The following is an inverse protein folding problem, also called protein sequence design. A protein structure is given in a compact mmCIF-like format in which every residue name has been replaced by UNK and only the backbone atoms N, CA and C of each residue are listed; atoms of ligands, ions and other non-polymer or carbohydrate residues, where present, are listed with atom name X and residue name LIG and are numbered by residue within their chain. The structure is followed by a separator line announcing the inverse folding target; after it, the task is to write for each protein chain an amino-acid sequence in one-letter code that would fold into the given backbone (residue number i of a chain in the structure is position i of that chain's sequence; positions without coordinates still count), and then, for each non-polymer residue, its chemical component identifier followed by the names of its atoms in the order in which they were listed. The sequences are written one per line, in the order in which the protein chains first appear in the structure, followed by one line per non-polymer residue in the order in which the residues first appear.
data_IF_162694840353
#
_entry.id   IF_162694840353
#
_cell.length_a   1.000
_cell.length_b   1.000
_cell.length_c   1.000
_cell.angle_alpha   90.00
_cell.angle_beta   90.00
_cell.angle_gamma   90.00
#
_symmetry.space_group_name_H-M   'P 1'
#
loop_
_entity.id
_entity.type
_entity.pdbx_description
1 polymer ?
#
# COMPACT_ATOMS: atom_id res chain seq x y z
N UNK A 1 -15.86 21.98 -15.33
CA UNK A 1 -15.33 23.05 -15.22
C UNK A 1 -13.67 22.95 -14.92
N UNK A 2 -12.66 22.03 -15.68
CA UNK A 2 -11.64 22.09 -15.16
C UNK A 2 -10.42 23.29 -15.43
N UNK A 3 -9.89 24.00 -14.72
CA UNK A 3 -9.12 25.20 -14.87
C UNK A 3 -8.17 25.20 -15.84
N UNK A 4 -8.22 25.52 -16.63
CA UNK A 4 -7.48 25.78 -18.07
C UNK A 4 -5.66 26.67 -17.66
N UNK A 5 -5.13 25.66 -17.29
CA UNK A 5 -3.76 26.70 -16.63
C UNK A 5 -2.70 26.21 -17.81
N UNK A 6 -3.30 26.94 -18.98
CA UNK A 6 -2.14 26.86 -20.27
C UNK A 6 -0.63 27.58 -20.33
N UNK A 7 0.33 27.36 -19.98
CA UNK A 7 1.58 27.95 -20.46
C UNK A 7 2.41 27.57 -20.83
N UNK A 8 2.79 28.48 -21.98
CA UNK A 8 3.61 27.98 -23.10
C UNK A 8 4.93 28.07 -22.64
N UNK A 9 5.63 26.75 -22.77
CA UNK A 9 6.80 26.15 -22.00
C UNK A 9 8.16 26.96 -23.11
N UNK A 10 8.81 27.49 -21.96
CA UNK A 10 10.30 27.67 -22.77
C UNK A 10 10.83 27.42 -23.49
N UNK A 11 10.82 26.49 -23.89
CA UNK A 11 11.49 25.33 -25.05
C UNK A 11 10.46 25.68 -26.14
N UNK A 12 8.87 25.59 -26.00
CA UNK A 12 8.46 26.00 -27.15
C UNK A 12 8.22 27.59 -27.64
N UNK A 13 8.62 28.72 -26.86
CA UNK A 13 8.77 29.61 -27.45
C UNK A 13 10.54 29.80 -28.25
N UNK A 14 11.09 28.65 -27.66
CA UNK A 14 12.40 29.19 -28.46
C UNK A 14 12.90 28.61 -29.32
N UNK A 15 12.20 27.39 -29.67
CA UNK A 15 12.45 26.34 -30.88
C UNK A 15 11.45 26.94 -32.13
N UNK A 16 10.06 27.52 -31.68
CA UNK A 16 9.55 27.96 -32.59
C UNK A 16 10.19 29.15 -33.98
N UNK A 17 11.00 30.66 -33.16
CA UNK A 17 11.78 31.05 -34.29
C UNK A 17 12.97 30.05 -35.17
N UNK A 18 13.53 29.44 -34.36
CA UNK A 18 15.03 27.96 -34.99
C UNK A 18 14.13 27.55 -36.14
N UNK A 19 12.91 26.85 -36.13
CA UNK A 19 11.85 26.29 -36.82
C UNK A 19 11.87 27.36 -38.05
N UNK A 20 11.27 28.22 -38.22
CA UNK A 20 10.72 29.20 -39.01
C UNK A 20 12.72 29.88 -39.84
N UNK A 21 13.38 30.34 -39.02
CA UNK A 21 14.98 30.46 -39.52
C UNK A 21 15.04 29.14 -40.41
N UNK A 22 14.85 28.29 -40.10
CA UNK A 22 15.27 26.78 -40.81
C UNK A 22 14.77 26.62 -41.76
N UNK A 23 13.57 26.70 -41.94
CA UNK A 23 12.63 26.78 -42.80
C UNK A 23 13.08 27.75 -44.32
N UNK A 24 13.67 29.17 -43.74
CA UNK A 24 14.11 30.24 -44.48
C UNK A 24 15.07 30.01 -45.11
N UNK A 25 15.94 29.68 -44.74
CA UNK A 25 17.56 29.34 -44.85
C UNK A 25 17.77 27.88 -46.05
N UNK A 26 16.29 27.40 -46.32
CA UNK A 26 16.45 26.03 -47.11
C UNK A 26 15.44 27.13 -48.40
N UNK A 27 15.10 27.48 -48.24
CA UNK A 27 14.24 28.38 -49.72
C UNK A 27 15.27 29.29 -50.01
N UNK A 28 16.24 29.92 -49.09
CA UNK A 28 17.55 30.44 -49.49
C UNK A 28 18.58 29.62 -50.28
N UNK A 29 18.85 28.83 -50.10
CA UNK A 29 19.48 27.78 -50.34
C UNK A 29 19.24 27.04 -52.03
N UNK A 30 17.59 26.82 -51.64
CA UNK A 30 17.47 26.57 -53.12
C UNK A 30 17.58 27.72 -54.04
N UNK A 31 17.09 28.66 -53.66
CA UNK A 31 17.50 30.15 -54.64
C UNK A 31 18.29 30.05 -55.50
N UNK A 32 19.83 30.36 -54.14
CA UNK A 32 21.50 30.53 -54.33
C UNK A 32 21.49 28.88 -55.38
N UNK A 33 21.18 28.15 -54.96
CA UNK A 33 20.97 26.43 -56.12
C UNK A 33 20.88 26.77 -57.26
N UNK A 34 19.67 27.22 -57.76
CA UNK A 34 18.56 27.75 -59.02
C UNK A 34 19.86 29.04 -59.56
N UNK A 35 20.18 29.73 -58.94
CA UNK A 35 21.44 31.17 -59.64
C UNK A 35 22.65 30.02 -59.96
N UNK A 36 22.97 29.52 -59.11
CA UNK A 36 24.51 28.87 -59.25
C UNK A 36 24.20 27.77 -60.50
N UNK A 37 23.53 27.33 -60.77
CA UNK A 37 23.01 26.51 -61.95
C UNK A 37 23.14 27.23 -63.02
N UNK A 38 22.98 28.46 -62.78
CA UNK A 38 22.80 29.37 -64.42
C UNK A 38 20.63 29.35 -64.49
N UNK A 39 19.90 29.11 -63.94
CA UNK A 39 18.63 28.47 -64.93
C UNK A 39 17.88 29.86 -64.54
N UNK A 40 17.52 30.12 -65.41
CA UNK A 40 16.60 31.70 -66.05
C UNK A 40 15.12 31.65 -66.05
N UNK A 41 14.68 32.23 -65.96
CA UNK A 41 13.33 32.64 -66.49
C UNK A 41 12.08 31.84 -66.12
N UNK A 42 11.20 31.54 -66.58
CA UNK A 42 9.79 30.75 -66.51
C UNK A 42 10.43 29.22 -65.06
N UNK A 43 11.83 29.09 -66.29
CA UNK A 43 12.08 27.56 -65.24
C UNK A 43 12.12 28.02 -63.88
N UNK A 44 13.22 29.29 -64.14
CA UNK A 44 14.03 29.50 -62.36
C UNK A 44 12.67 30.06 -61.50
N UNK A 45 11.44 30.32 -62.10
CA UNK A 45 10.48 30.46 -60.82
C UNK A 45 9.46 29.22 -60.27
N UNK A 46 9.40 27.91 -61.57
CA UNK A 46 8.28 26.98 -61.60
C UNK A 46 9.38 25.85 -60.55
N UNK A 47 10.90 25.93 -60.99
CA UNK A 47 11.75 25.03 -59.92
C UNK A 47 11.35 25.31 -58.46
N UNK A 48 11.75 27.22 -58.27
CA UNK A 48 11.74 27.78 -56.79
C UNK A 48 10.21 27.67 -55.95
N UNK A 49 9.11 27.28 -57.38
CA UNK A 49 8.04 26.57 -56.06
C UNK A 49 8.04 25.36 -55.96
N UNK A 50 8.75 24.68 -56.69
CA UNK A 50 8.82 23.62 -56.41
C UNK A 50 9.78 23.18 -55.16
N UNK A 51 10.98 23.72 -55.07
CA UNK A 51 11.62 23.84 -54.00
C UNK A 51 11.11 23.82 -52.63
N UNK A 52 10.25 25.58 -53.24
CA UNK A 52 9.90 25.93 -51.81
C UNK A 52 8.36 25.12 -51.31
N UNK A 53 7.79 24.50 -52.13
CA UNK A 53 6.88 23.87 -51.55
C UNK A 53 7.34 21.69 -50.72
N UNK A 54 8.15 21.90 -51.21
CA UNK A 54 9.28 20.83 -51.00
C UNK A 54 9.98 21.01 -49.84
N UNK A 55 10.47 22.14 -49.32
CA UNK A 55 11.04 22.68 -48.39
C UNK A 55 10.16 22.53 -46.99
N UNK A 56 8.92 23.00 -47.00
CA UNK A 56 7.87 22.54 -46.46
C UNK A 56 7.31 21.09 -46.05
N UNK A 57 6.98 20.42 -46.82
CA UNK A 57 7.22 18.60 -46.75
C UNK A 57 8.60 18.17 -46.19
N UNK A 58 9.39 18.83 -46.36
CA UNK A 58 10.32 17.98 -45.78
C UNK A 58 10.61 18.41 -44.37
N UNK A 59 10.89 19.91 -44.18
CA UNK A 59 10.32 20.27 -42.98
C UNK A 59 9.57 19.76 -42.06
N UNK A 60 8.17 19.70 -42.35
CA UNK A 60 7.16 18.77 -41.52
C UNK A 60 7.36 17.63 -41.22
N UNK A 61 8.08 16.83 -42.14
CA UNK A 61 8.38 15.44 -42.47
C UNK A 61 9.29 14.74 -41.45
N UNK A 62 10.26 15.46 -41.66
CA UNK A 62 12.04 15.18 -40.95
C UNK A 62 12.03 16.47 -39.54
N UNK A 63 12.30 17.26 -39.63
CA UNK A 63 13.19 18.29 -39.19
C UNK A 63 11.94 18.92 -37.65
N UNK A 64 10.38 19.07 -37.93
CA UNK A 64 9.63 19.47 -36.81
C UNK A 64 9.84 18.22 -35.85
N UNK A 65 9.67 17.03 -36.22
CA UNK A 65 9.69 16.07 -35.53
C UNK A 65 11.51 15.27 -35.61
N UNK A 66 12.28 16.07 -35.46
CA UNK A 66 13.51 16.16 -34.74
C UNK A 66 13.86 16.98 -33.50
N UNK A 67 12.94 18.59 -34.33
CA UNK A 67 12.90 19.05 -32.54
C UNK A 67 12.22 19.06 -31.82
N UNK A 68 10.69 17.99 -31.51
CA UNK A 68 10.40 17.49 -30.94
C UNK A 68 10.66 16.48 -30.27
N UNK A 69 11.79 15.50 -30.54
CA UNK A 69 12.78 14.69 -29.60
C UNK A 69 13.71 15.58 -28.68
N UNK A 70 14.29 16.38 -29.57
CA UNK A 70 15.37 17.58 -29.04
C UNK A 70 14.27 18.40 -27.38
N UNK A 71 13.43 19.18 -27.84
CA UNK A 71 12.51 19.61 -27.27
C UNK A 71 11.96 18.56 -25.32
N UNK A 72 11.66 17.30 -26.22
CA UNK A 72 11.41 16.57 -25.00
C UNK A 72 12.67 15.92 -24.25
N UNK A 73 13.95 15.72 -24.91
CA UNK A 73 14.91 15.55 -24.18
C UNK A 73 15.66 16.65 -23.08
N UNK A 74 15.35 17.84 -23.54
CA UNK A 74 15.54 18.94 -22.64
C UNK A 74 14.16 19.07 -21.86
N UNK A 75 13.47 18.96 -21.82
CA UNK A 75 12.22 18.98 -20.77
C UNK A 75 12.40 18.02 -19.54
N UNK A 76 12.66 16.85 -20.09
CA UNK A 76 13.19 15.48 -19.25
C UNK A 76 14.46 15.93 -18.28
N UNK A 77 15.42 15.89 -19.22
CA UNK A 77 16.66 16.36 -18.30
C UNK A 77 16.49 17.75 -17.38
N UNK A 78 16.08 18.24 -17.71
CA UNK A 78 16.09 19.90 -17.55
C UNK A 78 15.51 20.43 -16.65
N UNK A 79 14.27 19.75 -16.71
CA UNK A 79 12.90 20.46 -16.07
C UNK A 79 12.43 19.37 -15.17
N UNK A 80 12.67 18.35 -15.41
CA UNK A 80 12.37 16.98 -14.15
C UNK A 80 12.96 16.51 -14.15
N UNK A 81 14.81 16.87 -14.21
CA UNK A 81 16.22 16.08 -13.24
C UNK A 81 16.15 14.94 -13.35
N UNK A 82 15.28 14.32 -14.77
CA UNK A 82 16.16 13.00 -15.47
C UNK A 82 16.60 12.80 -16.04
N UNK A 83 17.32 11.61 -15.97
CA UNK A 83 18.99 11.36 -17.17
C UNK A 83 17.89 10.50 -18.13
N UNK A 84 18.12 10.55 -19.03
CA UNK A 84 17.09 10.10 -20.17
C UNK A 84 18.17 9.92 -21.66
N UNK A 85 17.84 9.18 -22.27
CA UNK A 85 19.38 8.98 -23.51
C UNK A 85 18.20 9.93 -25.01
N UNK A 86 18.72 9.94 -26.21
CA UNK A 86 17.86 10.62 -27.12
C UNK A 86 16.67 9.82 -27.84
N UNK A 87 16.94 8.03 -27.37
CA UNK A 87 16.11 7.10 -27.86
C UNK A 87 14.84 7.06 -26.77
N UNK A 88 15.33 7.34 -25.89
CA UNK A 88 13.89 7.67 -24.71
C UNK A 88 13.22 8.71 -25.25
N UNK A 89 14.21 9.88 -25.42
CA UNK A 89 13.18 10.97 -25.45
C UNK A 89 12.81 10.81 -27.02
N UNK A 90 12.87 10.21 -27.84
CA UNK A 90 11.94 9.56 -29.11
C UNK A 90 10.81 9.22 -28.58
N UNK A 91 11.16 8.05 -27.87
CA UNK A 91 9.83 7.05 -27.14
C UNK A 91 8.66 7.81 -26.51
N UNK A 92 9.55 8.89 -25.31
CA UNK A 92 8.69 9.60 -25.08
C UNK A 92 8.06 11.27 -25.80
N UNK A 93 8.10 10.89 -26.80
CA UNK A 93 7.94 12.14 -27.75
C UNK A 93 6.09 12.12 -27.51
N UNK A 94 5.20 10.90 -27.48
CA UNK A 94 3.82 10.97 -27.70
C UNK A 94 3.25 11.31 -26.37
N UNK A 95 4.29 11.47 -25.04
CA UNK A 95 3.34 11.83 -23.88
C UNK A 95 3.58 13.19 -23.90
N UNK A 96 4.56 14.30 -24.82
CA UNK A 96 4.70 15.52 -24.61
C UNK A 96 4.39 16.15 -26.27
N UNK A 97 3.75 15.63 -26.67
CA UNK A 97 3.10 15.75 -27.90
C UNK A 97 1.96 16.71 -27.49
N UNK A 98 2.86 18.12 -28.52
CA UNK A 98 1.97 19.41 -28.30
C UNK A 98 -0.17 18.80 -28.42
N UNK A 99 -0.80 18.67 -27.51
CA UNK A 99 -2.05 19.20 -27.87
C UNK A 99 -2.20 19.86 -29.34
N UNK A 100 -3.60 19.71 -30.37
CA UNK A 100 -2.99 20.93 -31.36
C UNK A 100 -3.02 22.46 -31.08
N UNK A 101 -2.79 22.90 -29.97
CA UNK A 101 -2.34 24.15 -29.92
C UNK A 101 -1.28 24.85 -29.24
N UNK A 102 -0.14 24.08 -29.13
CA UNK A 102 1.51 23.57 -28.42
C UNK A 102 0.93 24.43 -27.18
N UNK A 103 0.20 23.21 -26.10
CA UNK A 103 0.07 23.68 -25.16
C UNK A 103 1.15 21.70 -24.27
N UNK A 104 1.96 22.07 -23.11
CA UNK A 104 2.48 21.32 -22.34
C UNK A 104 1.89 21.00 -21.31
N UNK A 105 1.63 19.63 -20.97
CA UNK A 105 1.16 19.49 -19.44
C UNK A 105 1.86 19.29 -18.10
N UNK A 106 2.23 20.28 -17.46
CA UNK A 106 2.98 20.24 -16.25
C UNK A 106 2.65 18.80 -15.11
N UNK A 107 3.51 18.03 -15.61
CA UNK A 107 3.69 16.38 -14.47
C UNK A 107 4.52 16.85 -13.43
N UNK A 108 3.72 17.62 -12.39
CA UNK A 108 4.21 18.11 -11.36
C UNK A 108 4.84 16.35 -10.66
N UNK A 109 3.46 15.51 -10.38
CA UNK A 109 4.11 14.27 -9.83
C UNK A 109 5.01 13.66 -10.44
N UNK A 110 5.70 13.60 -11.67
CA UNK A 110 6.88 13.41 -11.93
C UNK A 110 8.08 14.16 -10.87
N UNK A 111 8.03 15.15 -10.95
CA UNK A 111 8.80 16.02 -9.70
C UNK A 111 9.20 15.65 -8.14
N UNK A 112 7.79 14.81 -7.72
CA UNK A 112 8.14 14.49 -6.14
C UNK A 112 8.34 12.74 -6.32
N UNK A 113 8.59 12.16 -7.30
CA UNK A 113 9.03 10.65 -7.08
C UNK A 113 10.92 11.11 -7.18
N UNK A 114 11.21 10.25 -6.23
CA UNK A 114 13.00 9.73 -6.11
C UNK A 114 13.72 9.94 -7.47
N UNK A 115 14.94 10.95 -8.13
CA UNK A 115 15.29 10.77 -8.97
C UNK A 115 15.69 9.75 -10.39
N UNK A 116 15.85 8.64 -9.33
CA UNK A 116 15.92 7.29 -9.69
C UNK A 116 15.16 6.27 -10.56
N UNK A 117 14.22 7.03 -10.17
CA UNK A 117 12.72 6.05 -10.64
C UNK A 117 12.15 6.86 -11.37
N UNK A 118 11.89 8.34 -12.10
CA UNK A 118 11.35 9.07 -12.83
C UNK A 118 11.67 8.82 -14.12
N UNK A 119 12.86 8.28 -14.87
CA UNK A 119 13.00 7.86 -16.19
C UNK A 119 11.93 6.78 -16.32
N UNK A 120 11.57 5.38 -15.50
CA UNK A 120 11.50 4.19 -15.41
C UNK A 120 9.78 4.23 -15.47
N UNK A 121 9.73 5.54 -14.63
CA UNK A 121 7.53 5.96 -14.70
C UNK A 121 7.29 6.57 -15.85
N UNK A 122 8.38 7.46 -16.80
CA UNK A 122 8.05 8.15 -17.96
C UNK A 122 8.09 6.81 -19.04
N UNK A 123 9.01 5.66 -19.16
CA UNK A 123 8.73 4.91 -20.15
C UNK A 123 7.59 4.10 -19.98
N UNK A 124 7.17 3.65 -19.16
CA UNK A 124 6.11 2.65 -18.31
C UNK A 124 4.79 3.90 -18.94
N UNK A 125 4.92 4.97 -18.68
CA UNK A 125 3.45 6.06 -19.11
C UNK A 125 3.30 5.73 -20.28
N UNK A 126 4.57 5.58 -21.06
CA UNK A 126 4.77 6.46 -22.74
C UNK A 126 4.36 4.89 -23.37
N UNK A 127 4.21 3.70 -22.44
CA UNK A 127 4.06 2.12 -23.44
C UNK A 127 2.43 2.23 -23.10
N UNK A 128 1.71 2.32 -21.70
CA UNK A 128 0.29 2.36 -21.84
C UNK A 128 -0.29 2.96 -22.85
N UNK A 129 0.12 4.74 -23.31
CA UNK A 129 -0.31 5.33 -24.18
C UNK A 129 -0.25 4.68 -25.56
N UNK A 130 0.40 4.20 -26.07
CA UNK A 130 0.96 3.25 -26.78
C UNK A 130 0.18 2.64 -27.29
N UNK A 131 0.08 1.39 -25.90
CA UNK A 131 -0.93 0.12 -25.96
C UNK A 131 -1.97 0.72 -26.12
N UNK A 132 -2.79 1.40 -25.45
CA UNK A 132 -4.12 2.32 -25.65
C UNK A 132 -4.34 2.41 -27.51
N UNK A 133 -3.43 3.41 -27.90
CA UNK A 133 -3.50 3.61 -29.20
C UNK A 133 -3.37 2.83 -30.21
N UNK A 134 -2.96 1.34 -30.15
CA UNK A 134 -2.65 0.35 -31.48
C UNK A 134 -0.90 0.23 -31.78
N UNK A 135 -0.49 1.47 -31.39
CA UNK A 135 0.97 1.57 -31.86
C UNK A 135 2.04 1.43 -31.48
N UNK A 136 2.87 0.73 -31.51
CA UNK A 136 4.45 -0.22 -31.27
C UNK A 136 5.64 0.45 -31.80
N UNK A 137 6.14 2.01 -30.96
CA UNK A 137 7.15 2.34 -31.98
C UNK A 137 8.41 1.80 -31.34
N UNK A 138 9.50 1.64 -31.36
CA UNK A 138 10.92 1.27 -31.34
C UNK A 138 11.50 1.74 -29.98
N UNK A 139 11.05 0.70 -28.80
CA UNK A 139 11.49 1.25 -27.32
C UNK A 139 12.86 1.03 -26.82
N UNK A 140 13.70 1.85 -26.10
CA UNK A 140 15.19 1.95 -25.37
C UNK A 140 15.38 0.34 -25.30
N UNK A 141 16.48 -0.18 -25.76
CA UNK A 141 16.70 -1.20 -25.90
C UNK A 141 17.22 -1.95 -24.67
N UNK A 142 17.67 -1.25 -23.58
CA UNK A 142 18.12 -1.23 -22.43
C UNK A 142 17.09 -1.03 -21.12
N UNK A 143 15.93 -0.40 -21.83
CA UNK A 143 14.60 -0.40 -20.98
C UNK A 143 13.88 -2.26 -21.16
N UNK A 144 13.69 -2.37 -20.02
CA UNK A 144 12.80 -3.32 -19.87
C UNK A 144 11.53 -3.18 -19.31
N UNK A 145 10.53 -3.01 -20.27
CA UNK A 145 9.23 -2.84 -20.16
C UNK A 145 9.00 -4.03 -19.20
N UNK A 146 8.50 -3.72 -17.86
CA UNK A 146 8.09 -4.38 -16.86
C UNK A 146 6.62 -4.30 -16.93
N UNK A 147 5.69 -3.89 -17.57
CA UNK A 147 4.74 -4.00 -18.17
C UNK A 147 4.64 -4.90 -19.63
N UNK A 148 5.54 -5.85 -19.55
CA UNK A 148 5.37 -6.79 -20.82
C UNK A 148 5.70 -7.93 -19.37
N UNK A 149 4.33 -8.09 -18.59
CA UNK A 149 3.27 -8.68 -17.89
C UNK A 149 2.64 -8.50 -19.66
N UNK A 150 3.25 -9.17 -20.79
CA UNK A 150 1.84 -10.03 -21.52
C UNK A 150 1.12 -10.50 -20.75
N UNK A 151 -0.40 -9.85 -21.15
CA UNK A 151 -1.49 -10.74 -21.39
C UNK A 151 -1.38 -11.57 -22.07
N UNK A 152 -0.36 -12.91 -21.52
CA UNK A 152 -0.64 -13.93 -21.55
C UNK A 152 -2.42 -14.18 -21.07
N UNK A 153 -3.01 -14.93 -21.87
CA UNK A 153 -4.40 -15.05 -21.78
C UNK A 153 -3.70 -16.62 -20.83
N UNK A 154 -3.78 -16.36 -19.30
CA UNK A 154 -2.79 -17.63 -18.91
C UNK A 154 -3.83 -17.66 -17.61
N UNK A 155 -4.98 -18.76 -17.29
CA UNK A 155 -5.51 -18.24 -16.47
C UNK A 155 -5.05 -18.40 -15.12
N UNK A 156 -3.87 -18.50 -14.67
CA UNK A 156 -2.78 -18.40 -13.90
C UNK A 156 -2.49 -16.52 -13.65
N UNK A 157 -2.50 -15.87 -14.32
CA UNK A 157 -2.28 -14.89 -13.66
C UNK A 157 -3.47 -13.86 -13.61
N UNK A 158 -4.75 -14.02 -13.85
CA UNK A 158 -5.89 -13.61 -13.34
C UNK A 158 -6.49 -14.03 -12.36
N UNK A 159 -6.01 -15.63 -11.99
CA UNK A 159 -6.46 -16.42 -10.26
C UNK A 159 -5.27 -15.55 -9.15
N UNK A 160 -3.95 -15.73 -10.08
CA UNK A 160 -3.17 -14.64 -9.15
C UNK A 160 -3.51 -13.62 -8.71
N UNK A 161 -3.82 -12.75 -9.33
CA UNK A 161 -4.83 -11.12 -9.37
C UNK A 161 -5.72 -11.45 -8.42
N UNK A 162 -6.84 -12.08 -8.98
CA UNK A 162 -8.10 -12.59 -7.63
C UNK A 162 -7.46 -12.67 -6.39
N UNK A 163 -6.67 -13.84 -6.47
CA UNK A 163 -6.27 -13.92 -5.08
C UNK A 163 -5.32 -12.94 -4.53
N UNK A 164 -4.53 -12.62 -4.45
CA UNK A 164 -4.24 -10.96 -4.66
C UNK A 164 -5.02 -10.05 -3.60
N UNK A 165 -6.07 -10.03 -4.38
CA UNK A 165 -6.82 -8.95 -4.26
C UNK A 165 -7.80 -9.03 -3.02
N UNK A 166 -7.88 -10.34 -3.14
CA UNK A 166 -8.64 -10.88 -1.23
C UNK A 166 -8.11 -11.03 -0.23
N UNK A 167 -6.42 -11.56 -0.85
CA UNK A 167 -5.76 -11.26 0.83
C UNK A 167 -5.38 -9.63 1.16
N UNK A 168 -5.30 -8.95 -0.09
CA UNK A 168 -5.56 -7.05 0.57
C UNK A 168 -6.92 -6.88 0.91
N UNK A 169 -7.93 -7.53 0.65
CA UNK A 169 -8.94 -7.26 1.23
C UNK A 169 -9.04 -7.56 2.62
N UNK A 170 -8.72 -9.00 3.02
CA UNK A 170 -8.50 -9.52 3.82
C UNK A 170 -8.03 -8.50 5.24
N UNK A 171 -6.85 -8.09 5.03
CA UNK A 171 -5.96 -7.25 5.49
C UNK A 171 -6.49 -5.88 6.13
N UNK A 172 -7.26 -5.39 4.74
CA UNK A 172 -8.26 -4.17 5.02
C UNK A 172 -9.15 -4.26 5.86
N UNK A 173 -10.04 -5.47 5.59
CA UNK A 173 -10.70 -5.62 7.03
C UNK A 173 -11.03 -6.05 7.93
N UNK A 174 -9.88 -6.57 8.28
CA UNK A 174 -9.16 -6.85 9.65
C UNK A 174 -8.81 -5.24 10.45
N UNK A 175 -7.77 -4.37 9.61
CA UNK A 175 -7.70 -3.53 9.89
C UNK A 175 -8.53 -2.24 10.20
N UNK A 176 -10.01 -2.37 9.69
CA UNK A 176 -11.20 -1.61 9.47
C UNK A 176 -12.04 -2.08 11.12
N UNK A 177 -11.57 -3.38 11.97
CA UNK A 177 -12.77 -3.68 13.00
C UNK A 177 -12.75 -2.83 14.02
N UNK A 178 -11.79 -2.28 14.32
CA UNK A 178 -11.80 -0.77 15.34
C UNK A 178 -11.95 0.17 14.46
N UNK A 179 -12.36 0.22 13.65
CA UNK A 179 -12.20 2.01 13.01
C UNK A 179 -11.41 2.55 12.57
N UNK A 180 -10.32 2.74 12.74
CA UNK A 180 -8.42 3.20 12.65
C UNK A 180 -7.64 2.36 12.35
N UNK A 181 -7.25 2.82 11.02
CA UNK A 181 -5.84 2.10 11.08
C UNK A 181 -4.65 3.27 11.41
N UNK A 182 -3.81 2.49 12.18
CA UNK A 182 -2.54 2.83 12.75
C UNK A 182 -1.35 3.12 12.13
N UNK A 183 -0.31 3.72 12.55
CA UNK A 183 1.00 3.67 11.95
C UNK A 183 1.17 2.56 11.38
N UNK A 184 1.81 1.55 12.69
CA UNK A 184 2.13 0.15 13.25
C UNK A 184 2.12 -0.56 12.29
N UNK A 185 0.05 -0.85 12.51
CA UNK A 185 -0.67 -1.48 11.02
C UNK A 185 -0.14 -1.28 9.51
N UNK A 186 -0.12 -0.14 9.10
CA UNK A 186 0.37 0.26 7.63
C UNK A 186 1.81 -0.27 7.75
N UNK A 187 3.11 -0.24 8.71
CA UNK A 187 4.35 -0.45 8.40
C UNK A 187 4.30 -1.91 8.09
N UNK A 188 3.74 -2.75 9.04
CA UNK A 188 3.59 -4.18 8.51
C UNK A 188 2.68 -4.47 7.89
N UNK A 189 2.06 -4.26 6.72
CA UNK A 189 1.33 -4.07 5.78
C UNK A 189 2.57 -3.96 4.80
N UNK A 190 3.25 -2.36 4.56
CA UNK A 190 4.33 -2.33 3.75
C UNK A 190 5.30 -3.08 4.03
N UNK A 191 5.71 -3.50 4.97
CA UNK A 191 7.26 -4.51 5.46
C UNK A 191 6.65 -5.89 4.54
N UNK A 192 5.23 -6.59 4.32
CA UNK A 192 4.66 -7.94 4.37
C UNK A 192 4.74 -7.64 2.67
N UNK A 193 4.51 -6.26 1.95
CA UNK A 193 4.34 -6.48 0.53
C UNK A 193 6.15 -6.18 -0.10
N UNK A 194 6.56 -5.70 0.48
CA UNK A 194 8.03 -5.30 -0.08
C UNK A 194 9.52 -6.13 0.26
N UNK A 195 9.01 -6.96 1.33
CA UNK A 195 10.06 -7.94 2.25
C UNK A 195 9.63 -9.30 1.67
N UNK A 196 8.59 -9.73 1.74
CA UNK A 196 7.91 -11.39 1.89
C UNK A 196 7.81 -11.08 0.29
N UNK A 197 6.49 -10.51 0.03
CA UNK A 197 5.93 -10.59 -1.43
C UNK A 197 6.82 -9.88 -2.54
N UNK A 198 7.82 -9.36 -2.22
CA UNK A 198 8.84 -8.24 -3.35
C UNK A 198 7.66 -7.42 -4.36
N UNK A 199 7.31 -6.77 -4.25
CA UNK A 199 5.75 -6.43 -4.88
C UNK A 199 6.59 -5.07 -5.30
N UNK A 200 6.47 -4.95 -6.84
CA UNK A 200 7.00 -3.49 -8.07
C UNK A 200 6.22 -2.91 -7.31
N UNK A 201 6.44 -1.34 -8.40
CA UNK A 201 5.77 -0.56 -7.63
C UNK A 201 4.55 -0.14 -8.08
N UNK A 202 4.46 -0.86 -9.35
CA UNK A 202 3.37 -1.07 -9.83
C UNK A 202 2.04 -2.05 -9.17
N UNK A 203 2.55 -3.24 -8.57
CA UNK A 203 1.51 -3.99 -7.76
C UNK A 203 1.29 -3.54 -6.40
N UNK A 204 2.34 -2.13 -6.06
CA UNK A 204 1.91 -1.93 -4.80
C UNK A 204 0.78 -0.95 -4.91
N UNK A 205 0.81 -0.25 -6.11
CA UNK A 205 -0.32 0.78 -6.36
C UNK A 205 -1.62 -0.02 -6.31
N UNK A 206 -1.59 -1.45 -7.38
CA UNK A 206 -2.56 -1.61 -7.29
C UNK A 206 -3.25 -2.23 -5.66
N UNK A 207 -2.12 -2.84 -5.29
CA UNK A 207 -2.56 -3.22 -3.96
C UNK A 207 -3.23 -1.93 -2.69
N UNK A 208 -2.69 -0.97 -3.40
CA UNK A 208 -3.22 0.28 -2.29
C UNK A 208 -4.95 0.34 -2.70
N UNK A 209 -5.06 0.18 -3.99
CA UNK A 209 -6.24 0.04 -4.79
C UNK A 209 -7.20 -0.83 -4.84
N UNK A 210 -6.83 -2.48 -4.29
CA UNK A 210 -7.65 -3.19 -3.71
C UNK A 210 -8.43 -2.53 -2.25
N UNK A 211 -7.54 -1.96 -1.36
CA UNK A 211 -6.84 -2.11 0.02
C UNK A 211 -8.65 -0.71 -0.05
N UNK A 212 -8.64 0.05 -0.99
CA UNK A 212 -9.20 1.69 -0.60
C UNK A 212 -10.52 0.94 -1.45
N UNK A 213 -10.66 -0.08 -2.25
CA UNK A 213 -12.17 -0.63 -3.06
C UNK A 213 -12.55 -1.51 -1.45
N UNK A 214 -11.89 -2.49 -0.91
CA UNK A 214 -12.25 -3.13 0.21
C UNK A 214 -12.63 -2.13 1.30
N UNK A 215 -12.11 -1.11 1.63
CA UNK A 215 -12.45 -0.70 3.00
C UNK A 215 -13.79 0.04 2.78
N UNK A 216 -15.24 0.12 1.09
CA UNK A 216 -16.03 0.68 0.93
C UNK A 216 -17.10 0.04 0.50
N UNK A 217 -16.22 -1.58 0.26
CA UNK A 217 -16.97 -2.23 0.14
C UNK A 217 -17.61 -3.18 1.35
N UNK A 218 -18.98 -3.80 1.01
CA UNK A 218 -19.62 -4.00 2.01
C UNK A 218 -19.89 -5.72 1.75
N UNK A 219 -18.81 -6.64 1.69
CA UNK A 219 -18.02 -7.96 1.45
C UNK A 219 -17.69 -8.52 2.47
N UNK A 220 -17.92 -9.12 3.38
CA UNK A 220 -17.63 -9.62 4.61
C UNK A 220 -16.56 -9.88 4.22
N UNK A 221 -15.20 -9.85 5.27
CA UNK A 221 -14.32 -10.85 5.73
C UNK A 221 -14.25 -12.46 5.00
N UNK A 222 -15.17 -13.05 5.47
CA UNK A 222 -14.99 -14.35 5.06
C UNK A 222 -15.36 -14.97 4.08
N UNK A 223 -15.76 -13.66 2.87
CA UNK A 223 -16.52 -14.20 1.36
C UNK A 223 -14.40 -14.17 0.81
N UNK A 224 -13.54 -13.12 1.25
CA UNK A 224 -12.06 -12.99 0.72
C UNK A 224 -11.71 -14.26 1.08
N UNK A 225 -11.79 -14.62 2.86
CA UNK A 225 -10.65 -15.64 3.24
C UNK A 225 -11.04 -17.12 2.39
N UNK A 226 -12.74 -17.55 1.85
CA UNK A 226 -13.11 -18.65 1.11
C UNK A 226 -12.48 -18.43 -0.07
N UNK A 227 -12.78 -17.47 -0.94
CA UNK A 227 -12.04 -17.57 -2.49
C UNK A 227 -10.52 -17.32 -2.32
N UNK A 228 -9.59 -16.58 -1.36
CA UNK A 228 -8.57 -17.04 -1.38
C UNK A 228 -7.91 -18.54 -0.93
N UNK A 229 -8.85 -18.96 -0.16
CA UNK A 229 -8.35 -20.59 0.11
C UNK A 229 -9.07 -21.20 -0.89
N UNK A 230 -9.61 -21.28 -1.55
CA UNK A 230 -9.78 -22.11 -3.40
C UNK A 230 -8.69 -21.67 -3.73
N UNK A 231 -8.18 -20.97 -4.04
CA UNK A 231 -6.93 -20.72 -5.11
C UNK A 231 -5.43 -21.46 -4.50
N UNK A 232 -5.59 -21.62 -2.92
CA UNK A 232 -4.45 -21.96 -2.52
C UNK A 232 -4.65 -23.51 -1.46
N UNK A 233 -5.98 -23.95 -1.54
CA UNK A 233 -6.10 -24.99 -0.68
C UNK A 233 -4.66 -26.16 -0.62
N UNK A 234 -3.89 -26.42 -1.68
CA UNK A 234 -3.08 -26.92 -1.72
C UNK A 234 -1.42 -26.24 -0.96
N UNK A 235 -1.47 -25.05 -0.49
CA UNK A 235 -0.15 -24.87 -0.38
C UNK A 235 -0.55 -24.07 1.10
N UNK A 236 -0.36 -25.22 2.11
CA UNK A 236 -0.60 -24.99 3.68
C UNK A 236 0.12 -23.96 3.78
N UNK A 237 2.03 -24.00 3.30
CA UNK A 237 2.85 -23.10 4.35
C UNK A 237 2.10 -21.33 3.63
N UNK A 238 1.72 -20.96 2.71
CA UNK A 238 1.39 -19.84 2.39
C UNK A 238 -0.11 -19.31 2.77
N UNK A 239 -1.02 -20.45 3.39
CA UNK A 239 -2.39 -20.18 3.95
C UNK A 239 -1.92 -19.96 5.66
N UNK A 240 -0.73 -20.74 6.44
CA UNK A 240 -0.17 -20.57 7.14
C UNK A 240 0.60 -18.89 7.62
N UNK A 241 1.29 -18.70 6.83
CA UNK A 241 1.95 -17.04 6.32
C UNK A 241 0.89 -16.35 6.29
N UNK A 242 -0.13 -16.41 5.51
CA UNK A 242 -1.46 -15.07 5.73
C UNK A 242 -1.93 -15.81 7.12
N UNK A 243 -2.07 -16.53 7.83
CA UNK A 243 -2.90 -16.89 9.23
C UNK A 243 -1.84 -15.52 10.02
N UNK A 244 -0.27 -15.67 10.07
CA UNK A 244 0.80 -15.27 10.79
C UNK A 244 0.33 -13.72 10.48
N UNK A 245 0.56 -13.23 8.78
CA UNK A 245 0.30 -11.94 8.92
C UNK A 245 -0.38 -10.89 9.31
N UNK A 246 -1.77 -11.75 9.26
CA UNK A 246 -3.10 -11.47 9.81
C UNK A 246 -2.96 -10.85 11.40
N UNK A 247 -2.47 -12.25 11.87
CA UNK A 247 -2.15 -11.99 13.70
C UNK A 247 -1.61 -11.26 14.24
N UNK A 248 -0.12 -10.69 13.11
CA UNK A 248 0.70 -9.65 13.46
C UNK A 248 0.12 -8.19 12.84
N UNK A 249 -0.50 -8.38 12.14
CA UNK A 249 -1.37 -6.91 12.23
C UNK A 249 -2.08 -6.35 13.01
N UNK A 250 -3.12 -7.22 13.56
CA UNK A 250 -3.99 -7.59 14.78
C UNK A 250 -3.26 -7.02 16.00
N UNK A 251 -2.04 -7.61 16.36
CA UNK A 251 -1.30 -7.30 17.42
C UNK A 251 -0.06 -6.40 16.87
N UNK A 252 -0.09 -5.12 16.52
CA UNK A 252 0.43 -4.02 16.02
C UNK A 252 0.62 -2.97 16.99
N UNK A 253 -0.10 -2.96 17.72
CA UNK A 253 -0.25 -1.89 18.86
C UNK A 253 -0.62 -2.67 20.21
N UNK A 254 -0.04 -3.88 20.31
CA UNK A 254 0.05 -5.05 21.30
C UNK A 254 -1.14 -5.33 22.16
N UNK A 255 -2.47 -4.90 21.20
CA UNK A 255 -3.19 -6.01 21.89
C UNK A 255 -4.18 -6.44 20.43
N UNK A 256 -5.46 -7.30 21.12
CA UNK A 256 -6.08 -8.20 20.34
C UNK A 256 -7.25 -7.70 20.84
N UNK A 257 -8.05 -7.00 19.88
CA UNK A 257 -9.68 -6.89 20.25
C UNK A 257 -10.17 -8.03 19.82
N UNK A 258 -11.71 -8.09 20.37
CA UNK A 258 -12.27 -8.86 20.40
C UNK A 258 -13.17 -9.19 18.69
N UNK A 259 -13.38 -8.18 18.28
CA UNK A 259 -13.63 -8.00 16.50
C UNK A 259 -12.63 -8.36 15.53
N UNK A 260 -11.16 -8.15 16.21
CA UNK A 260 -10.01 -8.76 15.38
C UNK A 260 -10.02 -10.93 15.47
N UNK A 261 -9.94 -10.83 16.92
CA UNK A 261 -9.84 -12.18 17.06
C UNK A 261 -10.92 -13.24 16.74
N UNK A 262 -12.45 -12.16 16.42
CA UNK A 262 -13.44 -13.17 15.64
C UNK A 262 -12.95 -13.05 13.88
N UNK A 263 -12.45 -12.05 13.50
CA UNK A 263 -11.99 -12.85 12.04
C UNK A 263 -10.61 -13.63 12.06
N UNK A 264 -9.42 -13.37 12.65
CA UNK A 264 -8.39 -14.14 13.10
C UNK A 264 -8.93 -15.79 13.10
N UNK A 265 -9.61 -15.90 13.85
CA UNK A 265 -10.81 -17.41 13.93
C UNK A 265 -11.26 -17.66 12.99
N UNK A 266 -11.90 -16.59 12.19
CA UNK A 266 -12.55 -17.26 10.99
C UNK A 266 -11.86 -17.45 10.04
N UNK A 267 -10.61 -16.66 9.58
CA UNK A 267 -9.57 -17.02 8.81
C UNK A 267 -8.95 -18.95 8.87
N UNK A 268 -8.93 -18.48 10.50
CA UNK A 268 -8.54 -20.36 10.74
C UNK A 268 -9.31 -21.32 10.48
N UNK A 269 -10.42 -20.85 10.83
CA UNK A 269 -11.77 -22.30 10.47
C UNK A 269 -11.67 -22.47 9.24
N UNK A 270 -11.27 -21.18 8.17
CA UNK A 270 -11.24 -21.86 7.08
C UNK A 270 -10.23 -22.27 6.06
N UNK A 271 -9.11 -21.58 6.55
CA UNK A 271 -7.53 -22.35 6.46
C UNK A 271 -7.83 -23.48 6.86
N UNK A 272 -7.87 -23.66 7.77
CA UNK A 272 -7.83 -25.50 8.73
C UNK A 272 -5.96 -25.36 9.07
N UNK A 273 -5.81 -24.06 9.33
CA UNK A 273 -4.33 -23.67 9.96
C UNK A 273 -4.48 -22.65 11.06
N UNK A 274 -3.39 -22.88 11.88
CA UNK A 274 -2.68 -21.89 12.60
C UNK A 274 -1.67 -21.45 12.22
N UNK A 275 -1.89 -19.68 12.45
CA UNK A 275 -0.31 -18.91 12.37
C UNK A 275 0.14 -19.10 13.28
N UNK A 276 1.61 -19.20 12.95
CA UNK A 276 2.78 -19.25 13.89
C UNK A 276 2.71 -17.72 15.21
N UNK A 277 2.39 -17.18 14.98
CA UNK A 277 2.42 -15.87 15.11
C UNK A 277 1.48 -16.13 16.53
N UNK A 278 -0.23 -16.54 16.47
CA UNK A 278 -1.34 -16.77 17.17
C UNK A 278 -1.17 -17.76 18.11
N UNK A 279 -0.39 -19.03 17.77
CA UNK A 279 -0.07 -19.90 18.68
C UNK A 279 0.99 -19.01 19.21
N UNK A 280 2.29 -18.64 19.13
CA UNK A 280 2.86 -17.47 20.15
C UNK A 280 2.23 -16.91 21.14
N UNK A 281 1.05 -16.28 20.55
CA UNK A 281 0.10 -15.18 21.54
C UNK A 281 -0.62 -16.05 22.39
N UNK A 282 -1.12 -16.93 21.93
CA UNK A 282 -2.28 -17.77 22.72
C UNK A 282 -1.49 -18.30 23.78
N UNK A 283 -0.32 -18.80 23.68
CA UNK A 283 0.57 -19.44 24.53
C UNK A 283 1.07 -18.47 25.53
N UNK A 284 1.43 -17.13 24.90
CA UNK A 284 1.68 -16.30 25.96
C UNK A 284 0.46 -15.82 27.11
N UNK A 285 -0.77 -15.40 26.29
CA UNK A 285 -1.74 -15.50 27.12
C UNK A 285 -2.41 -15.90 27.78
N UNK A 286 -2.55 -17.71 27.81
CA UNK A 286 -2.77 -18.61 28.52
C UNK A 286 -1.27 -18.86 29.76
N UNK A 287 0.02 -19.01 29.24
CA UNK A 287 0.60 -18.30 30.47
C UNK A 287 0.21 -17.53 31.58
N UNK A 288 -0.06 -16.50 31.01
CA UNK A 288 -0.10 -14.84 32.11
C UNK A 288 -1.33 -14.65 32.49
N UNK A 289 -2.48 -15.36 32.07
CA UNK A 289 -3.94 -16.00 32.77
C UNK A 289 -3.28 -17.02 33.80
N UNK A 290 -2.11 -17.89 33.55
CA UNK A 290 -2.50 -19.00 34.91
C UNK A 290 -1.62 -18.42 35.75
N UNK A 291 -0.36 -17.41 35.47
CA UNK A 291 0.34 -16.78 36.72
C UNK A 291 -0.70 -15.65 37.37
N UNK A 292 -1.78 -15.12 36.75
CA UNK A 292 -2.60 -14.26 37.28
C UNK A 292 -3.70 -15.07 38.26
N UNK A 293 -4.02 -16.18 37.61
CA UNK A 293 -4.75 -17.15 38.28
C UNK A 293 -4.36 -17.73 39.81
N UNK A 294 -2.71 -18.27 39.78
CA UNK A 294 -2.05 -18.49 40.79
C UNK A 294 -2.07 -17.07 41.63
N UNK A 295 -1.24 -16.17 41.16
CA UNK A 295 -1.55 -14.54 41.74
C UNK A 295 -2.71 -14.38 42.65
N UNK A 296 -3.83 -14.41 42.17
CA UNK A 296 -4.98 -14.41 43.22
C UNK A 296 -5.52 -15.46 43.43
N UNK A 297 -4.99 -16.56 43.43
CA UNK A 297 -5.34 -17.90 44.63
C UNK A 297 -4.07 -17.33 45.50
N UNK A 298 -2.64 -17.20 45.48
CA UNK A 298 -2.30 -17.35 46.67
C UNK A 298 -2.25 -15.72 47.49
N UNK A 299 -2.97 -14.60 46.62
CA UNK A 299 -2.83 -13.38 47.57
C UNK A 299 -4.09 -13.35 48.44
N UNK A 300 -5.29 -14.29 47.66
CA UNK A 300 -6.42 -14.67 48.41
C UNK A 300 -6.06 -15.72 49.65
N UNK A 301 -5.66 -16.95 49.38
CA UNK A 301 -5.08 -17.39 50.11
C UNK A 301 -4.23 -17.04 51.24
N UNK A 302 -3.56 -16.09 51.02
CA UNK A 302 -2.63 -15.00 52.47
C UNK A 302 -3.54 -14.78 53.10
N UNK A 303 -4.76 -13.82 52.55
CA UNK A 303 -5.41 -12.56 52.89
C UNK A 303 -6.75 -13.70 54.43
N UNK A 304 -6.93 -15.01 53.87
CA UNK A 304 -7.42 -15.91 54.69
C UNK A 304 -6.12 -16.45 55.57
N UNK A 305 -5.27 -16.28 55.56
CA UNK A 305 -4.05 -17.07 56.28
C UNK A 305 -3.72 -18.48 55.81
N UNK A 306 -4.13 -18.83 54.85
CA UNK A 306 -4.10 -19.97 54.31
C UNK A 306 -2.43 -20.34 53.78
N UNK A 307 -1.65 -20.99 54.31
CA UNK A 307 -0.07 -20.80 54.50
C UNK A 307 0.66 -22.27 53.50
N UNK A 308 -0.46 -23.23 53.50
CA UNK A 308 -0.51 -25.03 53.51
C UNK A 308 -1.49 -25.24 52.65
N UNK A 309 -1.83 -26.53 51.97
CA UNK A 309 -2.66 -27.07 51.69
C UNK A 309 -4.26 -26.60 51.56
N UNK A 310 -4.76 -25.86 50.67
CA UNK A 310 -5.79 -25.41 50.60
C UNK A 310 -7.08 -26.22 50.20
N UNK A 311 -7.58 -26.45 51.15
CA UNK A 311 -9.09 -27.83 51.04
C UNK A 311 -9.92 -26.68 51.67
N UNK A 312 -11.24 -27.02 50.71
CA UNK A 312 -12.27 -26.42 51.62
C UNK A 312 -12.75 -26.25 52.79
N UNK A 313 -12.65 -27.42 53.45
CA UNK A 313 -12.58 -27.23 55.06
C UNK A 313 -11.44 -26.09 55.43
N UNK A 314 -10.68 -26.21 55.22
CA UNK A 314 -9.71 -25.22 55.69
C UNK A 314 -9.81 -23.41 55.29
N UNK A 315 -10.86 -23.47 53.95
CA UNK A 315 -11.02 -22.16 53.57
C UNK A 315 -12.48 -21.37 54.25
N UNK A 316 -13.06 -22.74 54.45
CA UNK A 316 -14.62 -22.54 55.35
C UNK A 316 -14.14 -22.06 56.61
N UNK A 317 -13.19 -22.81 57.52
CA UNK A 317 -12.78 -22.69 59.05
C UNK A 317 -12.12 -21.02 58.96
N UNK A 318 -10.91 -21.01 58.28
CA UNK A 318 -10.36 -20.03 58.52
C UNK A 318 -11.24 -18.75 58.18
N UNK A 319 -12.24 -18.43 56.99
CA UNK A 319 -13.17 -17.58 57.13
C UNK A 319 -14.22 -16.84 58.08
N UNK A 320 -14.86 -18.49 59.23
CA UNK A 320 -15.94 -18.02 60.23
C UNK A 320 -14.59 -17.37 61.22
N UNK A 321 -13.38 -17.55 61.18
CA UNK A 321 -12.31 -17.19 62.28
C UNK A 321 -12.86 -15.89 62.17
N UNK A 322 -12.06 -15.63 60.85
CA UNK A 322 -12.07 -14.33 60.44
C UNK A 322 -13.21 -13.24 60.52
N UNK A 323 -14.51 -13.97 60.01
CA UNK A 323 -15.44 -12.50 60.16
C UNK A 323 -15.81 -12.83 61.58
N UNK A 324 -15.86 -14.03 62.04
CA UNK A 324 -15.71 -14.08 64.35
C UNK A 324 -15.14 -12.50 64.42
N UNK A 325 -13.55 -12.22 64.21
CA UNK A 325 -12.32 -11.53 64.46
C UNK A 325 -13.06 -9.87 64.14
N UNK A 326 -13.50 -10.22 62.26
CA UNK A 326 -13.85 -8.68 61.71
C UNK A 326 -15.08 -8.43 61.46
N UNK A 327 -16.47 -8.39 62.18
CA UNK A 327 -17.50 -8.40 62.09
C UNK A 327 -17.88 -7.01 62.62
N UNK A 328 -17.95 -6.09 61.58
CA UNK A 328 -18.20 -4.60 62.46
C UNK A 328 -19.23 -4.26 63.54
N UNK A 329 -20.19 -5.41 63.60
CA UNK A 329 -21.11 -5.05 64.64
C UNK A 329 -20.38 -5.65 66.20
N UNK A 330 -19.39 -6.63 65.97
CA UNK A 330 -18.66 -6.71 67.19
C UNK A 330 -17.40 -5.71 67.34
N UNK A 331 -16.94 -5.21 66.91
CA UNK A 331 -15.86 -4.02 66.69
C UNK A 331 -16.71 -2.58 67.21
N UNK A 332 -17.48 -3.03 67.11
CA UNK A 332 -18.56 -1.56 67.04
C UNK A 332 -18.31 -1.00 68.51
N UNK A 333 -18.27 -1.40 69.39
CA UNK A 333 -18.10 -1.28 71.11
C UNK A 333 -16.71 -0.36 70.86
N UNK A 334 -15.56 -0.69 69.99
CA UNK A 334 -14.21 0.02 70.01
C UNK A 334 -14.02 1.45 69.05
N UNK A 335 -15.35 1.96 69.06
CA UNK A 335 -16.02 3.29 68.25
C UNK A 335 -15.32 3.39 66.91
N UNK A 336 -16.02 4.17 65.97
CA UNK A 336 -16.73 4.45 64.31
C UNK A 336 -15.51 3.71 63.40
N UNK A 337 -14.07 4.47 64.04
CA UNK A 337 -12.89 4.09 63.44
C UNK A 337 -12.80 2.23 63.00
N UNK A 338 -12.96 1.87 64.24
CA UNK A 338 -12.62 0.52 64.33
C UNK A 338 -13.61 -0.23 63.52
N UNK A 339 -14.98 0.17 63.54
CA UNK A 339 -15.94 -0.57 62.72
C UNK A 339 -15.96 0.10 61.11
N UNK A 340 -15.39 1.18 60.73
CA UNK A 340 -14.86 1.41 59.43
C UNK A 340 -13.53 0.50 58.68
N UNK A 341 -12.72 0.11 59.68
CA UNK A 341 -11.29 -0.59 59.33
C UNK A 341 -11.99 -2.31 59.25
N UNK A 342 -12.71 -2.48 60.31
CA UNK A 342 -13.63 -4.06 59.96
C UNK A 342 -14.58 -4.46 58.84
N UNK A 343 -15.36 -3.23 58.20
CA UNK A 343 -16.41 -3.13 57.28
C UNK A 343 -15.03 -3.47 56.25
N UNK A 344 -13.86 -2.82 55.63
CA UNK A 344 -12.99 -2.94 54.38
C UNK A 344 -12.01 -4.11 54.64
N UNK A 345 -11.85 -4.49 56.14
CA UNK A 345 -11.25 -5.91 55.89
C UNK A 345 -12.59 -7.18 56.09
N UNK A 346 -13.64 -6.87 56.28
CA UNK A 346 -14.17 -7.70 55.98
C UNK A 346 -15.15 -7.99 54.86
N UNK A 347 -14.79 -6.92 53.93
CA UNK A 347 -14.84 -7.03 52.15
C UNK A 347 -14.29 -7.99 51.46
N UNK A 348 -12.61 -7.30 51.63
CA UNK A 348 -11.59 -8.26 51.25
C UNK A 348 -11.86 -9.93 51.67
N UNK A 349 -11.96 -10.09 52.68
CA UNK A 349 -11.84 -11.48 53.05
C UNK A 349 -13.52 -12.25 52.82
N UNK A 350 -14.57 -11.70 52.61
CA UNK A 350 -15.37 -12.07 51.67
C UNK A 350 -15.48 -12.30 50.13
N UNK A 351 -14.65 -11.48 49.68
CA UNK A 351 -14.03 -11.80 48.01
C UNK A 351 -13.23 -12.73 48.36
N UNK A 352 -12.37 -12.99 49.48
CA UNK A 352 -11.24 -13.97 48.85
C UNK A 352 -11.57 -15.01 49.07
N UNK A 353 -13.13 -15.61 50.37
CA UNK A 353 -13.60 -16.49 50.68
C UNK A 353 -14.72 -17.14 49.57
N UNK A 354 -15.08 -16.60 48.57
CA UNK A 354 -15.91 -16.53 47.20
C UNK A 354 -15.44 -16.98 46.41
N UNK A 355 -14.33 -16.54 46.02
CA UNK A 355 -13.20 -17.23 44.97
C UNK A 355 -13.08 -18.42 45.44
N UNK A 356 -11.71 -18.32 46.31
CA UNK A 356 -11.70 -19.80 46.72
C UNK A 356 -12.78 -20.80 46.77
N UNK A 357 -13.85 -20.74 47.67
CA UNK A 357 -14.95 -21.61 47.78
C UNK A 357 -15.07 -22.23 46.44
N UNK A 358 -15.89 -21.28 45.27
CA UNK A 358 -15.96 -21.57 44.32
C UNK A 358 -15.05 -22.49 43.19
N UNK A 359 -13.43 -22.48 43.93
CA UNK A 359 -12.26 -22.92 43.00
C UNK A 359 -12.21 -24.76 43.29
N UNK A 360 -12.52 -24.66 44.86
CA UNK A 360 -12.73 -25.78 45.57
C UNK A 360 -13.88 -26.65 46.03
N UNK A 361 -14.86 -26.44 45.52
CA UNK A 361 -16.26 -26.82 45.72
C UNK A 361 -16.81 -27.90 44.81
N UNK A 362 -15.29 -28.73 43.97
CA UNK A 362 -15.48 -29.99 43.19
C UNK A 362 -15.38 -30.86 44.17
#
# INVERSE_FOLDING_TARGET
MAIRITTTHIWTKLFVPIIWISRLMLVVLAIFTLDFLGIEGIWAVILGFIAFFGSIIIHGLYIERFYHIIQTYLYVTVNLGTEISMQDARYLMLLFAPSDLGHWYPMKGIKELPKEIRRQALLDSAARIYQELGVSPSAPKDWENKNDFKAKDSPNSEIFMEAFSDLVSMLCKLAKADNYISKEEINIIDSFFNDILNLSTIQRREAINYFNRAKISDTPFEVHAQRFFQCHRNNEELLESVCTLLTNLALADGELSAEEEILINQAISIFGVFGQAYREFRNAYRFNEQVDEINKEKKYAKILGLNDEITYENIRKTYYSLAHKYHPDKVAHLGDKMRTVAEEKMKIINEAYEYLTLKYSN
#
